data_IF_800365288735
#
_entry.id   IF_800365288735
#
_cell.length_a   1.000
_cell.length_b   1.000
_cell.length_c   1.000
_cell.angle_alpha   90.00
_cell.angle_beta   90.00
_cell.angle_gamma   90.00
#
_symmetry.space_group_name_H-M   'P 1'
#
loop_
_entity.id
_entity.type
_entity.pdbx_description
1 polymer ?
#
# COMPACT_ATOMS: atom_id res chain seq x y z
N UNK A 1 0.37 1.43 8.95
CA UNK A 1 1.30 0.20 8.71
C UNK A 1 3.28 0.52 8.96
N UNK A 2 3.46 0.08 9.48
CA UNK A 2 5.40 0.79 9.81
C UNK A 2 5.83 0.26 8.42
N UNK A 3 6.65 1.09 7.61
CA UNK A 3 7.57 0.44 6.93
C UNK A 3 9.03 0.15 6.93
N UNK A 4 9.46 -0.60 5.91
CA UNK A 4 10.97 -0.67 6.10
C UNK A 4 12.26 0.28 6.00
N UNK A 5 11.06 1.39 5.72
CA UNK A 5 12.09 2.56 5.89
C UNK A 5 12.14 3.83 7.06
N UNK A 6 11.43 2.86 8.10
CA UNK A 6 10.98 3.42 9.56
C UNK A 6 9.88 4.23 9.32
N UNK A 7 9.45 5.03 8.46
CA UNK A 7 8.30 5.67 8.20
C UNK A 7 6.90 5.19 8.56
N UNK A 8 5.90 5.44 8.85
CA UNK A 8 4.35 4.99 9.54
C UNK A 8 3.81 5.63 7.82
N UNK A 9 2.70 4.51 7.27
CA UNK A 9 2.15 4.42 6.07
C UNK A 9 0.59 4.36 6.48
N UNK A 10 0.12 5.18 5.79
CA UNK A 10 -1.52 5.11 6.39
C UNK A 10 -2.48 4.18 5.46
N UNK A 11 -3.35 3.48 5.62
CA UNK A 11 -4.16 2.67 4.85
C UNK A 11 -5.52 2.49 5.78
N UNK A 12 -5.78 3.07 4.51
CA UNK A 12 -7.57 3.29 4.99
C UNK A 12 -8.11 1.94 3.99
N UNK A 13 -9.51 1.52 4.65
CA UNK A 13 -9.87 0.43 4.08
C UNK A 13 -11.63 0.94 4.27
N UNK A 14 -12.46 1.79 3.58
CA UNK A 14 -13.87 2.03 3.37
C UNK A 14 -14.03 1.51 2.20
N UNK A 15 -14.69 2.32 0.94
CA UNK A 15 -15.34 1.75 0.11
C UNK A 15 -13.87 1.12 -1.10
N UNK A 16 -12.75 1.57 -0.87
CA UNK A 16 -11.42 1.50 -1.70
C UNK A 16 -10.22 1.44 -0.81
N UNK A 17 -9.66 0.30 -1.00
CA UNK A 17 -8.52 0.47 -0.61
C UNK A 17 -6.95 1.72 -0.73
N UNK A 18 -6.77 2.54 0.11
CA UNK A 18 -6.22 3.19 -0.08
C UNK A 18 -4.87 3.46 0.42
N UNK A 19 -3.65 3.55 -0.14
CA UNK A 19 -2.03 3.57 0.58
C UNK A 19 -1.77 5.43 0.60
N UNK A 20 -1.96 5.88 1.64
CA UNK A 20 -1.42 7.41 1.69
C UNK A 20 -2.97 8.09 0.61
N UNK A 21 -2.22 8.62 -0.39
CA UNK A 21 -3.49 9.53 -1.51
C UNK A 21 -3.29 8.25 -2.52
N UNK A 22 -2.11 7.48 -2.60
CA UNK A 22 -2.68 6.31 -3.91
C UNK A 22 -3.69 5.37 -3.65
N UNK A 23 -4.45 4.85 -4.72
CA UNK A 23 -5.38 4.02 -4.88
C UNK A 23 -4.59 2.65 -5.27
N UNK A 24 -5.30 1.84 -4.12
CA UNK A 24 -5.08 0.23 -5.10
C UNK A 24 -6.13 -0.35 -5.87
N UNK A 25 -5.13 -0.39 -6.89
CA UNK A 25 -6.03 -1.22 -8.55
C UNK A 25 -6.24 -2.70 -8.05
N UNK A 26 -5.36 -3.25 -7.50
CA UNK A 26 -4.86 -4.73 -7.45
C UNK A 26 -4.23 -5.32 -6.05
N UNK A 27 -5.40 -6.04 -5.63
CA UNK A 27 -4.72 -6.08 -4.35
C UNK A 27 -4.72 -8.24 -3.91
N UNK A 28 -3.95 -8.54 -3.37
CA UNK A 28 -4.28 -9.62 -2.94
C UNK A 28 -3.20 -10.94 -4.14
N UNK A 29 -2.34 -10.20 -4.02
CA UNK A 29 -1.43 -11.04 -5.68
C UNK A 29 -0.48 -11.50 -4.67
N UNK A 30 -0.31 -13.01 -4.39
CA UNK A 30 0.12 -13.56 -3.40
C UNK A 30 1.64 -13.98 -4.34
N UNK A 31 2.84 -13.91 -3.74
CA UNK A 31 3.87 -14.26 -3.62
C UNK A 31 4.68 -15.29 -2.36
N UNK A 32 5.65 -15.60 -2.88
CA UNK A 32 6.39 -16.71 -1.82
C UNK A 32 7.21 -16.42 -0.70
N UNK A 33 7.27 -14.82 -1.04
CA UNK A 33 7.59 -13.93 0.69
C UNK A 33 6.61 -12.95 1.14
N UNK A 34 5.17 -12.85 0.52
CA UNK A 34 4.43 -11.88 0.95
C UNK A 34 3.26 -11.57 0.08
N UNK A 35 2.80 -10.06 -0.26
CA UNK A 35 1.06 -10.27 -0.65
C UNK A 35 1.97 -8.80 -1.68
N UNK A 36 1.50 -8.55 -2.70
CA UNK A 36 1.50 -7.09 -3.30
C UNK A 36 0.13 -6.78 -3.38
N UNK A 37 0.35 -5.55 -3.26
CA UNK A 37 -0.94 -4.50 -3.80
C UNK A 37 -0.57 -3.72 -4.64
N UNK A 38 -1.13 -3.96 -6.08
CA UNK A 38 -1.03 -2.60 -6.69
C UNK A 38 -1.39 -1.14 -6.92
N UNK A 39 -0.06 -0.12 -6.74
CA UNK A 39 -1.35 1.69 -6.40
C UNK A 39 -1.15 1.99 -7.78
N UNK A 40 -1.51 3.04 -8.20
CA UNK A 40 -1.88 3.94 -9.39
C UNK A 40 -0.98 5.00 -8.68
N UNK A 41 -0.19 5.28 -7.86
CA UNK A 41 0.33 6.58 -7.52
C UNK A 41 1.83 6.30 -6.69
N UNK A 42 2.82 6.83 -6.93
CA UNK A 42 4.51 6.77 -6.44
C UNK A 42 4.04 6.95 -4.78
N UNK A 43 4.15 6.40 -3.90
CA UNK A 43 4.36 6.97 -2.37
C UNK A 43 5.44 7.11 -2.58
N UNK A 44 6.28 9.37 -2.01
CA UNK A 44 7.18 9.35 -1.78
C UNK A 44 7.50 9.48 0.15
N UNK A 45 8.49 8.88 0.44
CA UNK A 45 9.24 8.92 1.67
C UNK A 45 9.13 10.52 2.34
N UNK A 46 8.61 10.72 3.86
CA UNK A 46 8.49 11.53 4.63
C UNK A 46 9.70 11.83 5.44
#
# INVERSE_FOLDING_TARGET
VETVQGGSLSVCVADKVTVDDANVVQADIECDNGVIHVIDAVVLPK
#
